data_IF_893435098929
#
_entry.id   IF_893435098929
#
_cell.length_a   1.000
_cell.length_b   1.000
_cell.length_c   1.000
_cell.angle_alpha   90.00
_cell.angle_beta   90.00
_cell.angle_gamma   90.00
#
_symmetry.space_group_name_H-M   'P 1'
#
loop_
_entity.id
_entity.type
_entity.pdbx_description
1 polymer ?
#
# COMPACT_ATOMS: atom_id res chain seq x y z
N UNK A 1 -6.67 7.78 -8.65
CA UNK A 1 -7.54 7.50 -7.63
C UNK A 1 -7.32 6.17 -7.12
N UNK A 2 -8.10 6.40 -5.51
CA UNK A 2 -7.58 5.89 -4.72
C UNK A 2 -8.70 5.39 -4.15
N UNK A 3 -9.45 4.25 -3.57
CA UNK A 3 -10.43 4.07 -2.79
C UNK A 3 -9.91 3.33 -1.31
N UNK A 4 -10.25 3.77 -0.30
CA UNK A 4 -10.41 3.21 0.91
C UNK A 4 -11.43 2.08 0.99
N UNK A 5 -11.37 0.91 1.80
CA UNK A 5 -12.65 0.12 1.92
C UNK A 5 -12.21 -0.13 3.51
N UNK A 6 -12.60 0.47 4.42
CA UNK A 6 -12.54 0.15 5.69
C UNK A 6 -13.34 -1.74 5.85
N UNK A 7 -12.19 -2.21 6.61
CA UNK A 7 -12.39 -3.86 6.76
C UNK A 7 -13.46 -3.89 8.22
N UNK A 8 -14.18 -4.70 8.86
CA UNK A 8 -14.66 -4.90 10.31
C UNK A 8 -13.70 -5.54 11.05
N UNK A 9 -13.05 -4.69 12.36
CA UNK A 9 -11.62 -5.61 13.00
C UNK A 9 -10.78 -4.59 13.22
N UNK A 10 -10.85 -3.14 12.85
CA UNK A 10 -9.81 -2.59 12.78
C UNK A 10 -8.51 -2.58 11.68
N UNK A 11 -9.00 -3.08 10.19
CA UNK A 11 -8.18 -3.23 9.27
C UNK A 11 -8.99 -2.08 8.30
N UNK A 12 -7.95 -2.10 7.01
CA UNK A 12 -8.38 -0.97 5.97
C UNK A 12 -7.45 -1.53 4.93
N UNK A 13 -8.74 -1.88 3.65
CA UNK A 13 -7.91 -2.17 2.18
C UNK A 13 -7.41 -0.90 1.96
N UNK A 14 -6.55 -0.13 1.37
CA UNK A 14 -6.76 0.97 0.12
C UNK A 14 -5.89 0.33 -1.12
N UNK A 15 -7.09 0.43 -2.31
CA UNK A 15 -6.75 0.13 -3.49
C UNK A 15 -6.39 1.61 -4.31
N UNK A 16 -5.15 1.30 -5.19
CA UNK A 16 -4.83 2.64 -5.42
C UNK A 16 -4.49 1.75 -7.31
N UNK A 17 -5.97 2.59 -8.30
CA UNK A 17 -5.59 2.65 -9.32
C UNK A 17 -4.45 2.95 -10.21
N UNK A 18 -3.85 4.06 -10.13
CA UNK A 18 -2.60 5.24 -10.34
C UNK A 18 -2.08 5.57 -9.15
N UNK A 19 -0.67 4.61 -9.29
CA UNK A 19 -0.37 4.63 -7.73
C UNK A 19 1.10 5.50 -8.69
N UNK A 20 1.34 6.85 -8.06
CA UNK A 20 2.48 7.80 -8.69
C UNK A 20 3.70 7.24 -7.87
N UNK A 21 3.74 6.56 -6.91
CA UNK A 21 4.75 5.58 -6.28
C UNK A 21 5.30 4.09 -7.51
N UNK A 22 4.18 3.83 -7.75
CA UNK A 22 4.19 2.39 -8.69
C UNK A 22 4.93 3.61 -9.96
N UNK A 23 4.70 4.38 -10.27
CA UNK A 23 5.09 4.96 -11.31
C UNK A 23 6.70 5.73 -11.35
N UNK A 24 7.01 6.51 -10.10
CA UNK A 24 8.39 6.53 -9.92
C UNK A 24 9.00 5.64 -9.82
N UNK A 25 8.73 4.36 -9.56
CA UNK A 25 9.52 3.17 -9.17
C UNK A 25 9.78 1.95 -10.68
N UNK A 26 9.07 2.71 -11.65
CA UNK A 26 9.13 2.45 -12.74
C UNK A 26 10.03 3.07 -12.99
N UNK A 27 10.51 4.42 -12.69
CA UNK A 27 12.15 5.12 -12.87
C UNK A 27 13.03 4.67 -12.01
N UNK A 28 12.70 4.16 -11.08
CA UNK A 28 13.82 3.88 -10.14
C UNK A 28 13.08 2.94 -9.24
N UNK A 29 13.61 1.16 -9.46
CA UNK A 29 13.39 0.70 -8.90
C UNK A 29 13.92 0.17 -7.44
N UNK A 30 14.42 1.07 -6.81
CA UNK A 30 14.80 1.08 -5.30
C UNK A 30 13.45 2.10 -4.56
N UNK A 31 13.00 2.97 -5.30
CA UNK A 31 11.92 3.76 -4.50
C UNK A 31 10.37 1.81 -4.23
N UNK A 32 10.39 1.23 -5.06
CA UNK A 32 9.36 0.00 -5.22
C UNK A 32 9.28 -0.75 -3.57
N UNK A 33 10.56 -0.72 -3.22
CA UNK A 33 10.70 -1.10 -1.35
C UNK A 33 10.98 -0.02 -0.47
N UNK A 34 11.03 0.85 -0.79
CA UNK A 34 11.19 2.24 -0.04
C UNK A 34 9.43 2.44 0.39
N UNK A 35 8.59 2.37 -0.52
CA UNK A 35 7.53 2.87 -0.67
C UNK A 35 6.60 1.86 1.25
N UNK A 36 7.38 0.69 0.88
CA UNK A 36 6.09 -0.02 1.87
C UNK A 36 6.98 0.11 3.67
N UNK A 37 8.31 0.25 3.32
CA UNK A 37 8.99 1.01 4.35
C UNK A 37 8.94 1.75 5.39
N UNK A 38 8.28 3.19 3.99
CA UNK A 38 7.60 4.38 4.57
C UNK A 38 6.60 4.52 4.94
N UNK A 39 5.11 4.00 4.36
CA UNK A 39 4.20 3.53 4.90
C UNK A 39 4.43 3.06 6.18
N UNK A 40 5.30 1.58 6.21
CA UNK A 40 5.02 1.21 8.08
C UNK A 40 5.65 2.00 8.72
N UNK A 41 6.51 3.41 8.40
CA UNK A 41 7.28 4.46 9.75
C UNK A 41 5.88 5.41 9.87
N UNK A 42 5.29 5.90 8.65
CA UNK A 42 4.20 6.62 8.73
C UNK A 42 3.16 6.26 9.69
N UNK A 43 3.02 5.05 9.20
CA UNK A 43 1.69 4.03 9.94
C UNK A 43 2.17 4.00 11.30
N UNK A 44 3.31 3.36 11.86
CA UNK A 44 3.66 2.95 12.97
C UNK A 44 4.14 1.13 12.80
N UNK A 45 5.02 0.98 13.31
CA UNK A 45 5.41 -0.65 14.20
C UNK A 45 4.63 -1.72 14.31
N UNK A 46 3.68 -0.83 14.57
CA UNK A 46 2.43 -2.05 15.54
C UNK A 46 1.39 -1.95 14.61
N UNK A 47 1.27 -1.76 13.53
CA UNK A 47 0.40 -1.60 12.24
C UNK A 47 0.93 -2.38 11.16
N UNK A 48 0.33 -3.74 10.57
CA UNK A 48 0.60 -4.06 9.53
C UNK A 48 0.16 -4.44 8.67
N UNK A 49 0.85 -3.41 7.67
CA UNK A 49 0.55 -3.26 6.02
C UNK A 49 1.53 -4.57 5.20
N UNK A 50 0.18 -5.14 4.28
CA UNK A 50 0.79 -6.14 3.87
C UNK A 50 -0.11 -5.58 2.17
N UNK A 51 1.13 -6.21 0.93
CA UNK A 51 0.86 -5.51 -0.23
C UNK A 51 0.05 -6.79 -1.03
N UNK A 52 -1.52 -6.88 -1.32
CA UNK A 52 -2.08 -8.00 -1.86
C UNK A 52 -1.76 -7.82 -3.29
N UNK A 53 -1.77 -6.78 -3.94
CA UNK A 53 -1.59 -6.80 -5.50
C UNK A 53 -0.67 -5.34 -6.59
N UNK A 54 -0.38 -6.03 -7.03
CA UNK A 54 0.74 -4.60 -7.73
C UNK A 54 0.79 -4.58 -9.11
N UNK A 55 0.68 -3.37 -9.64
CA UNK A 55 0.93 -3.00 -11.33
C UNK A 55 1.69 -3.68 -12.33
N UNK A 56 2.69 -3.48 -11.23
CA UNK A 56 3.89 -4.21 -12.01
C UNK A 56 4.24 -5.32 -12.28
N UNK A 57 3.56 -6.54 -10.98
CA UNK A 57 3.30 -7.95 -11.64
C UNK A 57 2.14 -8.29 -12.63
N UNK A 58 1.54 -7.20 -13.11
CA UNK A 58 0.70 -7.33 -13.63
C UNK A 58 -1.24 -7.66 -13.07
N UNK A 59 -1.22 -7.03 -12.17
CA UNK A 59 -2.32 -6.71 -11.60
C UNK A 59 -3.16 -5.56 -12.17
N UNK A 60 -4.33 -5.24 -12.08
CA UNK A 60 -4.81 -3.90 -12.69
C UNK A 60 -4.65 -2.80 -11.62
N UNK A 61 -4.55 -2.87 -10.43
CA UNK A 61 -4.58 -1.95 -9.24
C UNK A 61 -3.37 -2.29 -8.45
N UNK A 62 -2.95 -1.27 -7.55
CA UNK A 62 -2.33 -1.51 -6.13
C UNK A 62 -3.14 -2.22 -4.91
N UNK A 63 -2.65 -2.86 -4.21
CA UNK A 63 -3.68 -2.98 -3.17
C UNK A 63 -2.96 -3.37 -1.78
N UNK A 64 -3.41 -2.78 -0.88
CA UNK A 64 -2.13 -2.40 0.58
C UNK A 64 -3.57 -2.98 1.27
N UNK A 65 -3.27 -3.52 2.14
CA UNK A 65 -4.25 -4.06 3.79
C UNK A 65 -3.46 -3.82 4.66
N UNK A 66 -3.92 -2.81 5.28
CA UNK A 66 -3.62 -2.81 6.66
C UNK A 66 -4.42 -3.59 7.56
N UNK A 67 -3.50 -3.81 8.75
CA UNK A 67 -4.38 -4.44 9.97
C UNK A 67 -3.55 -3.60 11.14
N UNK A 68 -4.15 -4.39 12.09
CA UNK A 68 -4.14 -3.68 13.65
C UNK A 68 -3.84 -2.26 13.51
N UNK A 69 -4.18 -1.41 12.65
CA UNK A 69 -4.60 0.02 12.58
C UNK A 69 -5.38 0.75 13.91
N UNK A 70 -4.89 1.24 14.69
CA UNK A 70 -5.87 2.00 16.20
C UNK A 70 -5.55 3.40 15.50
N UNK A 71 -6.32 3.84 15.01
CA UNK A 71 -6.34 5.34 14.59
C UNK A 71 -6.81 6.26 15.53
#
# INVERSE_FOLDING_TARGET
MAEEIAQEEGSCSYIEKHCPICEAAKACFNLYKWELEMFQEVLGLEVEIIRGGHILRGDNCCIYTISHWEG
#
